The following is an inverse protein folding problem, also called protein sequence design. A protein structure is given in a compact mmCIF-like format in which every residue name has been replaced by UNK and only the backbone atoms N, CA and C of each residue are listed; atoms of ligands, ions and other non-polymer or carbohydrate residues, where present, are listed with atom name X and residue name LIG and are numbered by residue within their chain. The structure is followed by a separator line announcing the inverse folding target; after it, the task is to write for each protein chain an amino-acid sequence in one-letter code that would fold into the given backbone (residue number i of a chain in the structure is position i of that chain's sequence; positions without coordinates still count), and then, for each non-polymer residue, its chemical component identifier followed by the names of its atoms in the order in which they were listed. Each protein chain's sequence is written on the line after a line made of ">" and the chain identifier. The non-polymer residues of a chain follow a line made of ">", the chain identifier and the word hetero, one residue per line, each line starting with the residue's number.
data_IF_023710363681
#
_entry.id   IF_023710363681
#
_cell.length_a   1.000
_cell.length_b   1.000
_cell.length_c   1.000
_cell.angle_alpha   90.00
_cell.angle_beta   90.00
_cell.angle_gamma   90.00
#
_symmetry.space_group_name_H-M   'P 1'
#
loop_
_entity.id
_entity.type
_entity.pdbx_description
1 polymer ?
#
# COMPACT_ATOMS: atom_id res chain seq x y z
N UNK A 1 13.09 -7.88 -7.87
CA UNK A 1 12.20 -8.57 -6.61
C UNK A 1 13.82 -8.22 -5.63
N UNK A 2 14.79 -8.56 -5.62
CA UNK A 2 15.71 -8.45 -4.68
C UNK A 2 15.57 -6.64 -4.26
N UNK A 3 15.47 -5.48 -5.22
CA UNK A 3 15.50 -4.56 -4.50
C UNK A 3 14.63 -3.90 -3.92
N UNK A 4 13.16 -4.60 -4.37
CA UNK A 4 11.89 -4.23 -3.63
C UNK A 4 11.92 -4.80 -2.14
N UNK A 5 12.08 -5.81 -1.67
CA UNK A 5 12.59 -6.12 -0.35
C UNK A 5 13.91 -5.82 0.26
N UNK A 6 14.98 -5.35 -0.62
CA UNK A 6 15.70 -4.53 0.39
C UNK A 6 15.34 -2.97 0.32
N UNK A 7 14.78 -2.47 -0.47
CA UNK A 7 14.03 -0.41 -0.22
C UNK A 7 12.53 -1.39 0.97
N UNK A 8 12.00 -1.91 0.87
CA UNK A 8 10.82 -2.25 1.77
C UNK A 8 11.16 -2.81 3.22
N UNK A 9 12.24 -3.96 3.49
CA UNK A 9 12.57 -4.25 4.20
C UNK A 9 13.40 -3.11 4.77
N UNK A 10 14.57 -2.26 4.24
CA UNK A 10 15.62 -1.64 4.86
C UNK A 10 15.00 0.15 5.55
N UNK A 11 13.36 -0.06 4.91
CA UNK A 11 12.86 1.52 5.35
C UNK A 11 12.26 1.60 6.33
N UNK A 12 11.89 0.01 7.30
CA UNK A 12 11.46 -0.35 8.37
C UNK A 12 12.29 -0.70 9.50
N UNK A 13 12.84 -1.54 8.90
CA UNK A 13 14.41 -1.87 10.01
C UNK A 13 15.14 -0.91 10.34
N UNK A 14 15.72 -0.16 9.64
CA UNK A 14 16.77 1.24 9.74
C UNK A 14 15.70 2.47 10.43
N UNK A 15 15.50 2.44 11.54
CA UNK A 15 14.68 3.89 12.07
C UNK A 15 15.47 5.16 11.38
N UNK A 16 16.50 5.49 10.85
CA UNK A 16 17.29 6.34 10.21
C UNK A 16 16.40 6.80 8.71
N UNK A 17 16.19 5.80 8.26
CA UNK A 17 15.59 5.69 6.89
C UNK A 17 14.26 5.04 6.27
N UNK A 18 13.32 6.15 6.58
CA UNK A 18 11.94 5.40 6.25
C UNK A 18 11.61 5.93 5.15
N UNK A 19 12.32 7.14 4.56
CA UNK A 19 11.90 7.03 3.28
C UNK A 19 12.48 6.48 2.35
N UNK A 20 13.33 5.42 2.67
CA UNK A 20 13.71 4.28 1.10
C UNK A 20 12.57 3.41 1.27
N UNK A 21 11.37 3.56 1.43
CA UNK A 21 10.04 2.75 1.40
C UNK A 21 8.92 3.46 0.70
N UNK A 22 9.44 4.60 0.06
CA UNK A 22 8.94 5.35 -0.70
C UNK A 22 9.33 4.55 -2.64
N UNK A 23 10.88 3.85 -2.43
CA UNK A 23 11.05 3.51 -3.52
C UNK A 23 11.17 1.98 -3.55
N UNK A 24 10.57 1.25 -2.30
CA UNK A 24 9.75 -0.02 -2.60
C UNK A 24 8.65 -0.53 -3.50
N UNK A 25 7.84 -0.02 -3.41
CA UNK A 25 6.63 -1.37 -4.55
C UNK A 25 7.32 -0.43 -5.45
N UNK A 26 7.74 0.78 -6.23
CA UNK A 26 7.67 0.89 -7.21
C UNK A 26 7.93 0.09 -8.36
N UNK A 27 9.22 -0.84 -8.17
CA UNK A 27 9.33 -2.49 -8.81
C UNK A 27 9.11 -3.19 -8.81
N UNK A 28 7.96 -3.63 -7.57
CA UNK A 28 7.38 -4.39 -7.53
C UNK A 28 6.35 -3.80 -9.18
N UNK A 29 5.34 -2.79 -8.60
CA UNK A 29 4.27 -2.22 -9.83
C UNK A 29 5.44 -2.83 -11.31
N UNK A 30 6.14 -2.24 -11.17
CA UNK A 30 6.95 -2.48 -12.22
C UNK A 30 7.32 -3.99 -13.33
N UNK A 31 7.14 -5.03 -12.36
CA UNK A 31 7.41 -6.56 -12.20
C UNK A 31 6.10 -6.91 -12.77
N UNK A 32 4.43 -6.28 -12.27
CA UNK A 32 3.46 -6.89 -12.44
C UNK A 32 2.68 -5.76 -14.04
N UNK A 33 3.33 -4.64 -14.31
CA UNK A 33 2.86 -3.92 -14.93
C UNK A 33 3.59 -5.38 -16.62
N UNK A 34 5.12 -5.55 -16.64
CA UNK A 34 5.91 -6.38 -17.85
C UNK A 34 4.98 -7.21 -17.94
N UNK A 35 4.72 -7.99 -16.84
CA UNK A 35 3.78 -9.48 -16.95
C UNK A 35 2.71 -9.66 -17.41
N UNK A 36 2.27 -8.92 -16.50
CA UNK A 36 0.66 -9.15 -16.16
C UNK A 36 -0.41 -9.52 -17.78
N UNK A 37 0.05 -9.04 -19.06
CA UNK A 37 -0.09 -9.65 -20.58
C UNK A 37 0.38 -11.03 -20.70
N UNK A 38 1.02 -11.43 -20.18
CA UNK A 38 1.88 -13.11 -20.45
C UNK A 38 0.57 -13.52 -19.99
N UNK A 39 0.02 -14.73 -20.79
CA UNK A 39 -1.00 -15.74 -20.17
C UNK A 39 -0.23 -17.04 -19.69
N UNK A 40 0.97 -17.14 -19.90
CA UNK A 40 1.70 -18.54 -19.46
C UNK A 40 2.67 -18.12 -18.47
N UNK A 41 2.68 -16.76 -17.78
CA UNK A 41 3.29 -16.40 -16.56
C UNK A 41 2.67 -15.92 -15.19
N UNK A 42 1.19 -15.90 -15.35
CA UNK A 42 0.54 -15.65 -14.67
C UNK A 42 0.69 -15.90 -12.94
N UNK A 43 0.44 -17.09 -13.32
CA UNK A 43 0.76 -17.83 -11.78
C UNK A 43 2.36 -17.84 -11.13
N UNK A 44 2.97 -17.91 -11.85
CA UNK A 44 4.84 -17.47 -11.15
C UNK A 44 4.78 -15.62 -11.00
N UNK A 45 3.81 -15.10 -11.84
CA UNK A 45 3.93 -13.20 -11.36
C UNK A 45 3.55 -13.34 -10.03
N UNK A 46 2.48 -13.89 -9.30
CA UNK A 46 1.58 -13.93 -8.40
C UNK A 46 2.30 -14.68 -7.20
N UNK A 47 3.16 -15.63 -7.42
CA UNK A 47 3.68 -16.24 -6.81
C UNK A 47 5.11 -15.65 -6.33
N UNK A 48 5.88 -14.79 -7.00
CA UNK A 48 6.72 -13.54 -7.06
C UNK A 48 6.16 -12.33 -6.54
N UNK A 49 5.40 -11.87 -6.73
CA UNK A 49 4.72 -10.86 -5.80
C UNK A 49 4.36 -11.49 -4.13
N UNK A 50 3.73 -13.02 -4.21
CA UNK A 50 3.96 -13.15 -2.71
C UNK A 50 4.59 -13.37 -1.89
N UNK A 51 5.82 -13.70 -2.58
CA UNK A 51 7.27 -14.23 -2.05
C UNK A 51 8.03 -12.78 -1.99
N UNK A 52 7.91 -11.62 -2.49
CA UNK A 52 8.29 -10.52 -2.53
C UNK A 52 7.66 -9.73 -0.87
N UNK A 53 6.52 -9.97 -0.54
CA UNK A 53 5.55 -9.10 0.26
C UNK A 53 5.84 -10.80 1.17
N UNK A 54 5.58 -11.36 1.49
CA UNK A 54 5.98 -12.70 2.78
C UNK A 54 7.45 -12.00 3.36
N UNK A 55 8.15 -12.29 2.59
CA UNK A 55 9.93 -11.83 2.84
C UNK A 55 9.50 -10.41 3.58
N UNK A 56 9.24 -9.77 2.59
CA UNK A 56 9.57 -8.00 3.54
C UNK A 56 8.60 -8.34 4.78
N UNK A 57 7.30 -8.72 5.10
CA UNK A 57 6.55 -8.75 6.35
C UNK A 57 6.82 -9.95 7.17
N UNK A 58 7.76 -10.97 7.15
CA UNK A 58 8.44 -11.68 7.43
C UNK A 58 9.59 -11.14 8.26
N UNK A 59 10.55 -10.19 7.47
CA UNK A 59 11.55 -9.40 8.06
C UNK A 59 11.03 -8.51 8.61
N UNK A 60 10.10 -7.92 8.34
CA UNK A 60 9.28 -6.61 9.26
C UNK A 60 9.08 -7.15 10.97
N UNK A 61 8.13 -8.56 10.73
CA UNK A 61 8.14 -9.24 12.04
C UNK A 61 9.24 -9.55 12.84
N UNK A 62 10.67 -9.98 12.76
CA UNK A 62 11.66 -10.16 13.18
C UNK A 62 12.34 -9.35 13.72
N UNK A 63 11.75 -7.85 12.78
CA UNK A 63 12.60 -6.59 14.26
C UNK A 63 11.94 -6.49 15.15
N UNK A 64 10.39 -6.86 15.31
CA UNK A 64 9.51 -6.43 16.24
C UNK A 64 9.00 -7.52 17.15
N UNK A 65 9.31 -8.73 16.78
CA UNK A 65 9.14 -10.10 17.42
C UNK A 65 9.60 -10.36 18.46
N UNK A 66 10.18 -10.42 19.49
CA UNK A 66 10.64 -11.29 20.55
C UNK A 66 9.92 -12.75 20.92
N UNK A 67 10.39 -13.95 20.42
CA UNK A 67 9.86 -15.23 20.87
C UNK A 67 9.23 -16.08 20.98
N UNK A 68 7.95 -15.74 19.73
CA UNK A 68 7.11 -17.07 19.49
C UNK A 68 6.75 -16.88 18.23
N UNK A 69 6.71 -19.00 17.87
CA UNK A 69 5.97 -19.48 16.61
C UNK A 69 4.94 -18.48 16.04
N UNK A 70 4.03 -18.62 17.01
CA UNK A 70 2.57 -17.60 16.77
C UNK A 70 2.67 -16.39 15.77
N UNK A 71 3.98 -15.69 15.97
CA UNK A 71 3.78 -14.64 15.69
C UNK A 71 4.45 -14.74 13.94
N UNK A 72 4.94 -15.59 13.71
CA UNK A 72 5.18 -15.52 12.02
C UNK A 72 3.77 -16.45 10.97
N UNK A 73 2.37 -16.64 11.72
CA UNK A 73 1.36 -16.78 11.18
C UNK A 73 0.88 -15.36 10.65
N UNK A 74 0.76 -14.32 10.88
CA UNK A 74 0.58 -13.22 11.36
C UNK A 74 1.31 -12.39 9.92
N UNK A 75 2.60 -12.40 9.65
CA UNK A 75 2.81 -11.51 8.60
C UNK A 75 2.44 -12.20 7.35
N UNK A 76 2.63 -13.93 7.29
CA UNK A 76 2.07 -14.47 5.94
C UNK A 76 0.79 -14.13 5.97
N UNK A 77 0.04 -14.10 6.47
CA UNK A 77 -1.28 -14.11 6.36
C UNK A 77 -1.65 -12.83 5.65
N UNK A 78 -1.02 -11.41 6.30
CA UNK A 78 -1.33 -10.47 5.86
C UNK A 78 -0.37 -10.04 4.43
N UNK A 79 0.83 -10.71 3.97
CA UNK A 79 1.18 -11.12 2.72
C UNK A 79 0.20 -11.54 1.97
N UNK A 80 -0.86 -12.17 2.48
CA UNK A 80 -1.64 -13.51 1.21
C UNK A 80 -2.95 -12.20 1.29
N UNK A 81 -3.17 -11.18 2.29
CA UNK A 81 -4.11 -10.53 1.95
C UNK A 81 -3.94 -9.00 1.01
N UNK A 82 -2.63 -8.85 1.12
CA UNK A 82 -2.00 -7.81 0.75
C UNK A 82 -1.26 -8.06 -1.25
N UNK A 83 -1.62 -9.72 -1.19
CA UNK A 83 -1.95 -10.26 -2.95
C UNK A 83 -2.94 -9.69 -3.91
N UNK A 84 -4.57 -9.54 -2.85
CA UNK A 84 -5.23 -9.59 -3.42
C UNK A 84 -5.52 -8.56 -3.84
N UNK A 85 -5.04 -6.97 -3.99
CA UNK A 85 -5.15 -5.55 -4.23
C UNK A 85 -4.78 -6.23 -6.31
N UNK A 86 -3.40 -6.89 -6.37
CA UNK A 86 -2.89 -7.10 -7.76
C UNK A 86 -4.05 -7.88 -8.75
N UNK A 87 -4.76 -9.05 -7.71
CA UNK A 87 -5.55 -10.23 -8.78
C UNK A 87 -6.90 -9.06 -8.80
N UNK A 88 -7.80 -8.10 -7.60
CA UNK A 88 -8.30 -7.21 -7.93
C UNK A 88 -8.32 -6.88 -9.19
N UNK A 89 -7.36 -5.74 -9.18
CA UNK A 89 -6.73 -4.71 -10.12
C UNK A 89 -6.92 -5.94 -11.33
N UNK A 90 -6.09 -6.85 -11.66
CA UNK A 90 -6.21 -7.71 -13.21
C UNK A 90 -7.66 -8.08 -13.45
N UNK A 91 -8.80 -8.43 -12.29
CA UNK A 91 -10.31 -8.44 -12.78
C UNK A 91 -10.32 -7.37 -13.45
N UNK A 92 -10.30 -6.48 -12.51
CA UNK A 92 -10.85 -4.84 -12.70
C UNK A 92 -10.28 -4.36 -14.04
N UNK A 93 -9.34 -4.42 -14.36
CA UNK A 93 -8.76 -3.70 -15.72
C UNK A 93 -8.64 -4.51 -17.07
N UNK A 94 -9.32 -5.97 -16.67
CA UNK A 94 -9.78 -6.86 -17.76
C UNK A 94 -11.42 -6.51 -18.20
N UNK A 95 -12.12 -5.91 -17.51
CA UNK A 95 -13.36 -5.89 -17.49
C UNK A 95 -13.98 -4.37 -17.50
N UNK A 96 -13.40 -3.66 -16.36
CA UNK A 96 -13.79 -2.30 -16.50
C UNK A 96 -13.17 -1.49 -17.57
N UNK A 97 -11.96 -1.60 -18.47
CA UNK A 97 -11.56 -0.77 -19.14
C UNK A 97 -11.00 0.19 -18.45
N UNK A 98 -10.07 -0.08 -17.07
CA UNK A 98 -9.96 0.84 -15.79
C UNK A 98 -9.13 1.93 -16.93
N UNK A 99 -10.11 2.81 -16.58
CA UNK A 99 -9.50 4.58 -16.65
C UNK A 99 -8.45 5.03 -15.81
N UNK A 100 -9.07 4.73 -14.70
CA UNK A 100 -8.10 4.66 -13.95
C UNK A 100 -6.63 4.20 -13.51
N UNK A 101 -6.69 3.39 -14.28
CA UNK A 101 -5.08 2.56 -14.40
C UNK A 101 -4.57 1.71 -13.57
N UNK A 102 -3.59 1.87 -12.94
CA UNK A 102 -2.55 1.31 -11.73
C UNK A 102 -3.06 2.00 -10.28
N UNK A 103 -3.58 3.04 -10.33
CA UNK A 103 -3.97 4.16 -9.14
C UNK A 103 -5.14 2.96 -8.34
N UNK A 104 -5.64 2.21 -9.40
CA UNK A 104 -6.91 1.53 -8.15
C UNK A 104 -5.97 0.47 -7.79
N UNK A 105 -4.33 0.15 -7.62
CA UNK A 105 -4.00 -0.90 -7.01
C UNK A 105 -4.04 -0.33 -5.52
N UNK A 106 -3.51 1.08 -5.58
CA UNK A 106 -3.67 1.59 -3.97
C UNK A 106 -4.52 1.65 -2.86
N UNK A 107 -5.95 2.02 -3.87
CA UNK A 107 -7.30 2.29 -3.56
C UNK A 107 -7.45 0.64 -3.07
N UNK A 108 -7.22 -0.23 -3.79
CA UNK A 108 -7.58 -1.58 -3.25
C UNK A 108 -6.82 -1.95 -2.03
N UNK A 109 -5.42 -1.45 -2.16
CA UNK A 109 -4.44 -1.70 -0.92
C UNK A 109 -5.15 -1.18 0.41
N UNK A 110 -5.21 -0.18 0.12
CA UNK A 110 -6.19 0.76 1.53
C UNK A 110 -7.40 0.19 1.67
N UNK A 111 -8.05 -0.18 1.11
CA UNK A 111 -9.30 -1.15 1.59
C UNK A 111 -9.30 -2.04 2.18
N UNK A 112 -8.14 -2.83 1.90
CA UNK A 112 -7.87 -4.05 2.68
C UNK A 112 -7.02 -3.47 4.35
N UNK A 113 -5.94 -2.75 4.09
CA UNK A 113 -5.46 -2.25 5.17
C UNK A 113 -6.48 -2.10 6.40
N UNK A 114 -7.50 -1.23 6.23
CA UNK A 114 -8.73 -0.53 6.66
C UNK A 114 -9.50 -2.02 7.29
N UNK A 115 -9.86 -3.37 6.31
CA UNK A 115 -10.66 -4.27 6.66
C UNK A 115 -9.82 -4.78 8.04
N UNK A 116 -8.44 -4.68 7.70
CA UNK A 116 -7.68 -5.84 8.39
C UNK A 116 -7.23 -4.79 9.77
N UNK A 117 -7.61 -3.64 9.78
CA UNK A 117 -7.76 -2.80 11.01
C UNK A 117 -8.77 -2.59 11.87
N UNK A 118 -10.03 -3.34 11.07
CA UNK A 118 -11.37 -3.49 11.73
C UNK A 118 -10.98 -4.86 12.31
N UNK A 119 -10.37 -5.96 11.78
CA UNK A 119 -10.44 -6.97 11.84
C UNK A 119 -9.10 -7.25 13.20
N UNK A 120 -8.51 -7.11 13.13
CA UNK A 120 -7.43 -6.77 14.41
C UNK A 120 -6.31 -6.03 14.71
N UNK A 121 -6.30 -4.83 15.55
CA UNK A 121 -5.76 -3.57 15.18
C UNK A 121 -3.97 -4.51 15.33
N UNK A 122 -3.64 -5.21 15.49
CA UNK A 122 -2.06 -6.04 15.74
C UNK A 122 -1.59 -5.91 14.52
N UNK A 123 -2.32 -5.75 13.31
CA UNK A 123 -2.19 -5.99 11.87
C UNK A 123 -1.65 -4.60 11.39
N UNK A 124 -1.63 -3.48 12.52
CA UNK A 124 -1.27 -2.29 11.93
C UNK A 124 -0.03 -1.93 11.94
N UNK A 125 0.85 -2.96 12.73
CA UNK A 125 1.89 -3.01 13.02
C UNK A 125 2.45 -3.43 11.78
N UNK A 126 1.96 -3.64 10.65
CA UNK A 126 2.38 -4.59 9.13
C UNK A 126 2.33 -3.15 8.12
N UNK A 127 1.14 -2.53 8.32
CA UNK A 127 1.07 -1.56 7.48
C UNK A 127 2.06 -0.73 6.83
N UNK A 128 1.72 -0.14 5.79
CA UNK A 128 2.98 1.21 5.14
C UNK A 128 3.42 1.80 6.14
N UNK A 129 1.62 2.77 6.99
CA UNK A 129 1.82 3.83 8.26
C UNK A 129 2.89 3.38 9.01
N UNK A 130 3.35 1.86 9.36
CA UNK A 130 3.41 1.34 10.74
C UNK A 130 5.34 2.09 10.43
N UNK A 131 5.90 2.20 9.63
CA UNK A 131 6.76 2.98 9.15
C UNK A 131 7.88 3.81 9.57
N UNK A 132 6.64 4.60 9.48
CA UNK A 132 6.77 6.24 10.08
C UNK A 132 6.57 6.35 11.53
N UNK A 133 6.61 5.40 12.53
CA UNK A 133 5.86 4.60 13.61
C UNK A 133 7.08 5.73 14.53
N UNK A 134 8.38 5.55 13.92
CA UNK A 134 9.93 6.07 14.97
C UNK A 134 10.00 7.56 14.69
N UNK A 135 9.32 8.13 13.84
CA UNK A 135 8.98 9.54 13.49
C UNK A 135 7.63 10.11 13.65
N UNK A 136 7.14 10.25 15.05
CA UNK A 136 5.81 10.88 14.92
C UNK A 136 5.52 12.31 14.73
N UNK A 137 6.43 12.67 14.82
CA UNK A 137 6.80 14.18 14.57
C UNK A 137 6.61 14.47 13.02
N UNK A 138 6.85 13.51 11.62
CA UNK A 138 6.30 13.46 10.81
C UNK A 138 5.06 13.41 10.22
N UNK A 139 4.72 12.80 10.63
CA UNK A 139 3.08 11.98 10.60
C UNK A 139 2.40 12.57 11.58
N UNK A 140 2.35 14.10 12.75
CA UNK A 140 1.28 14.05 13.56
C UNK A 140 -0.11 14.64 12.53
N UNK A 141 0.01 14.82 11.43
CA UNK A 141 -1.12 15.14 10.63
C UNK A 141 -2.24 14.59 10.35
N UNK A 142 -1.34 12.77 10.63
CA UNK A 142 -2.24 11.98 10.78
C UNK A 142 -4.04 11.45 12.09
N UNK A 143 -3.82 12.72 12.77
CA UNK A 143 -4.56 13.02 13.51
C UNK A 143 -5.93 13.36 12.77
N UNK A 144 -5.72 14.01 11.77
CA UNK A 144 -6.90 14.73 11.09
C UNK A 144 -7.29 13.38 9.83
N UNK A 145 -6.51 12.52 9.40
CA UNK A 145 -6.71 11.60 7.79
C UNK A 145 -6.91 9.99 8.50
N UNK A 146 -6.76 10.17 9.79
CA UNK A 146 -6.40 8.77 10.31
C UNK A 146 -4.92 8.15 10.24
N UNK A 147 -4.58 7.15 10.74
CA UNK A 147 -3.34 6.24 10.48
C UNK A 147 -3.31 5.87 8.77
N UNK A 148 -4.35 5.47 8.55
CA UNK A 148 -3.80 4.82 7.09
C UNK A 148 -3.50 6.55 6.01
N UNK A 149 -4.00 7.30 6.56
CA UNK A 149 -3.24 8.73 5.56
C UNK A 149 -2.14 8.32 5.42
N UNK A 150 -1.21 7.90 6.36
CA UNK A 150 0.57 8.00 6.15
C UNK A 150 0.45 6.89 5.17
N UNK A 151 -0.06 5.73 5.54
CA UNK A 151 -0.12 4.20 3.45
C UNK A 151 -0.33 5.18 2.75
N UNK A 152 -1.70 5.87 2.88
CA UNK A 152 -1.96 6.54 1.33
C UNK A 152 -0.37 7.42 0.49
N UNK A 153 -0.08 8.18 1.61
CA UNK A 153 0.76 8.40 1.35
C UNK A 153 2.38 7.84 0.32
N UNK A 154 2.88 6.75 1.32
CA UNK A 154 4.07 6.25 0.53
C UNK A 154 3.20 5.63 -0.66
N UNK A 155 1.80 5.28 -0.97
CA UNK A 155 1.22 4.79 -1.99
C UNK A 155 1.23 5.38 -3.01
N UNK A 156 1.20 6.70 -3.18
CA UNK A 156 1.04 8.13 -3.86
C UNK A 156 2.63 7.85 -4.57
N UNK A 157 2.93 8.26 -3.31
CA UNK A 157 4.68 8.53 -3.95
C UNK A 157 5.15 7.33 -4.99
N UNK A 158 5.03 6.16 -4.48
CA UNK A 158 5.71 4.84 -5.08
C UNK A 158 4.95 4.87 -6.27
N UNK A 159 3.50 4.99 -6.86
CA UNK A 159 3.11 5.41 -8.03
C UNK A 159 3.49 6.32 -8.74
N UNK A 160 3.31 7.14 -8.53
CA UNK A 160 4.03 8.31 -9.12
C UNK A 160 5.28 7.91 -10.08
N UNK A 161 6.09 7.43 -8.68
CA UNK A 161 7.75 7.00 -9.68
C UNK A 161 7.81 6.18 -10.07
N UNK A 162 6.64 4.96 -10.01
CA UNK A 162 6.15 3.84 -11.16
C UNK A 162 6.09 4.71 -12.76
N UNK A 163 4.99 5.08 -12.82
CA UNK A 163 4.66 6.23 -13.92
C UNK A 163 6.35 7.10 -14.43
N UNK A 164 6.74 7.83 -13.69
CA UNK A 164 8.02 8.64 -14.09
C UNK A 164 9.43 7.84 -14.67
N UNK A 165 9.68 6.72 -13.68
CA UNK A 165 10.78 6.46 -13.94
C UNK A 165 10.91 4.71 -14.30
N UNK A 166 9.98 4.02 -13.76
CA UNK A 166 10.22 2.74 -13.66
C UNK A 166 9.38 2.35 -15.22
N UNK A 167 8.20 3.08 -15.48
CA UNK A 167 7.30 2.10 -16.35
C UNK A 167 8.19 2.17 -17.98
N UNK A 168 7.79 1.54 -18.54
CA UNK A 168 8.79 1.02 -19.73
C UNK A 168 10.05 1.13 -20.18
N UNK A 169 10.69 1.08 -18.58
CA UNK A 169 12.03 1.56 -18.81
C UNK A 169 12.91 2.50 -18.98
N UNK A 170 11.92 3.58 -18.17
CA UNK A 170 12.37 5.13 -18.78
C UNK A 170 13.02 5.96 -18.24
N UNK A 171 14.17 5.43 -16.66
CA UNK A 171 15.36 5.69 -16.49
C UNK A 171 16.30 5.28 -17.75
N UNK A 172 16.10 4.23 -17.74
CA UNK A 172 17.51 3.72 -18.78
C UNK A 172 17.21 4.22 -20.31
N UNK A 173 15.86 4.51 -20.96
CA UNK A 173 15.71 5.15 -21.92
C UNK A 173 15.55 6.78 -22.17
N UNK A 174 16.34 7.28 -20.97
CA UNK A 174 16.79 8.64 -20.88
C UNK A 174 15.30 9.58 -21.01
N UNK A 175 13.73 8.88 -21.15
CA UNK A 175 12.54 9.29 -21.04
C UNK A 175 11.58 9.76 -20.20
N UNK A 176 12.64 10.77 -19.14
CA UNK A 176 12.15 10.58 -17.81
C UNK A 176 10.71 11.39 -17.80
N UNK A 177 9.77 11.15 -17.17
CA UNK A 177 8.89 12.60 -17.22
C UNK A 177 8.76 13.34 -15.89
N UNK A 178 9.83 14.35 -16.34
CA UNK A 178 10.04 15.85 -15.04
C UNK A 178 9.18 16.12 -14.48
N UNK A 179 7.85 16.17 -14.62
CA UNK A 179 6.24 16.89 -13.88
C UNK A 179 6.22 15.99 -13.12
N UNK A 180 5.94 14.60 -13.17
CA UNK A 180 5.72 13.37 -12.24
C UNK A 180 6.76 13.98 -11.46
N UNK A 181 7.84 14.17 -11.84
CA UNK A 181 9.17 13.67 -10.21
C UNK A 181 8.96 15.13 -9.29
N UNK A 182 8.69 15.85 -10.26
CA UNK A 182 8.12 17.52 -9.36
C UNK A 182 7.15 16.88 -8.88
N UNK A 183 6.07 16.43 -9.24
CA UNK A 183 4.42 15.98 -8.25
C UNK A 183 5.19 15.04 -7.57
N UNK A 184 6.08 14.13 -7.63
CA UNK A 184 6.44 13.14 -6.48
C UNK A 184 7.12 14.22 -5.36
N UNK A 185 7.58 14.57 -5.81
CA UNK A 185 8.96 15.76 -4.96
C UNK A 185 7.68 16.53 -4.40
N UNK A 186 7.14 17.23 -4.40
CA UNK A 186 6.22 18.04 -3.72
C UNK A 186 5.03 17.17 -2.88
N UNK A 187 4.82 16.13 -3.36
CA UNK A 187 3.36 15.38 -2.51
C UNK A 187 4.39 14.39 -1.32
N UNK A 188 6.02 14.66 -1.46
CA UNK A 188 6.78 14.02 -0.53
C UNK A 188 7.00 15.28 0.88
N UNK A 189 7.30 16.46 0.09
CA UNK A 189 7.07 17.62 1.02
C UNK A 189 5.96 17.76 1.70
N UNK A 190 4.44 17.98 1.41
CA UNK A 190 3.65 18.47 2.00
C UNK A 190 3.22 18.16 3.53
N UNK A 191 3.24 16.91 4.02
CA UNK A 191 3.78 16.55 5.15
C UNK A 191 4.58 17.35 6.07
N UNK A 192 4.99 17.48 5.83
CA UNK A 192 6.09 18.70 6.97
C UNK A 192 6.17 19.77 6.31
N UNK A 193 4.65 20.49 5.87
CA UNK A 193 4.17 21.97 6.16
C UNK A 193 2.81 21.42 6.87
N UNK A 194 2.68 20.35 7.09
CA UNK A 194 1.21 19.89 7.66
C UNK A 194 1.62 19.14 9.13
N UNK A 195 3.08 18.91 9.54
CA UNK A 195 2.90 18.35 10.73
C UNK A 195 2.93 19.64 12.01
N UNK A 196 2.20 19.14 12.59
CA UNK A 196 1.82 20.12 13.60
C UNK A 196 2.50 19.59 14.94
N UNK A 197 2.55 20.11 16.16
CA UNK A 197 2.92 19.38 17.37
C UNK A 197 1.84 18.56 18.36
N UNK A 198 0.73 18.29 17.53
CA UNK A 198 -0.16 17.60 17.64
C UNK A 198 0.56 15.98 18.15
N UNK A 199 -0.09 15.09 19.07
CA UNK A 199 0.97 13.81 19.38
C UNK A 199 0.05 12.80 17.81
N UNK A 200 0.98 11.95 17.20
CA UNK A 200 0.86 11.64 16.05
C UNK A 200 0.07 10.00 16.53
N UNK A 201 -0.59 9.28 16.00
CA UNK A 201 -1.27 8.52 15.59
C UNK A 201 -0.43 6.86 15.20
N UNK A 202 0.35 6.21 15.95
CA UNK A 202 1.11 5.19 15.82
C UNK A 202 0.60 3.81 16.09
N UNK A 203 0.75 2.98 15.68
CA UNK A 203 0.67 1.65 15.50
C UNK A 203 0.80 0.86 17.14
N UNK A 204 1.65 1.35 17.93
CA UNK A 204 1.35 1.19 18.96
C UNK A 204 0.20 1.33 19.98
N UNK A 205 -0.40 2.72 19.41
CA UNK A 205 -1.29 3.26 20.28
C UNK A 205 -3.06 2.48 19.38
N UNK A 206 -2.74 2.04 18.56
CA UNK A 206 -3.76 1.21 18.07
C UNK A 206 -3.68 -0.36 18.59
N UNK A 207 -2.85 -0.76 18.83
CA UNK A 207 -2.41 -2.46 19.61
C UNK A 207 -2.67 -2.07 20.91
N UNK A 208 -1.91 -1.25 21.63
CA UNK A 208 -1.83 -1.26 23.00
C UNK A 208 -3.91 -0.83 23.21
N UNK A 209 -4.51 -0.34 22.64
CA UNK A 209 -6.00 0.18 22.52
C UNK A 209 -6.53 1.10 23.96
N UNK A 210 -5.60 2.40 22.98
CA UNK A 210 -5.49 3.30 23.57
C UNK A 210 -7.27 3.80 24.54
N UNK A 211 -6.84 5.08 25.04
CA UNK A 211 -8.38 5.46 25.74
C UNK A 211 -9.86 5.83 25.13
N UNK A 212 -10.89 5.23 25.51
CA UNK A 212 -12.26 5.54 25.11
C UNK A 212 -12.00 6.60 24.06
N UNK A 213 -11.84 7.65 24.55
CA UNK A 213 -11.60 9.00 23.39
C UNK A 213 -10.85 8.99 22.28
N UNK A 214 -9.45 8.25 22.42
CA UNK A 214 -9.14 7.92 21.37
C UNK A 214 -9.28 6.95 20.87
N UNK A 215 -10.07 6.21 20.80
CA UNK A 215 -11.01 4.87 19.94
C UNK A 215 -12.41 5.47 19.29
N UNK A 216 -12.47 6.59 19.80
CA UNK A 216 -13.67 7.69 19.30
C UNK A 216 -13.11 8.12 18.12
N UNK A 217 -11.74 9.21 18.61
CA UNK A 217 -10.93 10.12 17.35
C UNK A 217 -10.32 9.02 16.38
N UNK A 218 -9.78 7.77 16.28
CA UNK A 218 -9.73 7.04 15.34
C UNK A 218 -10.80 6.64 14.88
N UNK A 219 -11.89 6.11 15.42
CA UNK A 219 -13.16 5.92 14.40
C UNK A 219 -13.79 7.07 13.55
N UNK A 220 -13.45 8.46 14.36
CA UNK A 220 -13.69 9.46 13.02
C UNK A 220 -12.55 9.94 12.03
N UNK A 221 -11.61 9.91 12.47
CA UNK A 221 -10.21 10.40 11.53
C UNK A 221 -10.28 9.14 10.73
N UNK A 222 -10.24 7.87 10.80
CA UNK A 222 -10.28 7.23 9.09
C UNK A 222 -11.01 7.45 8.27
N UNK A 223 -11.14 8.71 7.62
CA UNK A 223 -12.20 8.49 6.57
C UNK A 223 -11.44 8.34 5.42
N UNK A 224 -10.28 8.21 5.12
CA UNK A 224 -9.38 7.67 4.06
C UNK A 224 -9.89 6.27 4.18
N UNK A 225 -9.51 5.47 4.70
CA UNK A 225 -9.97 4.14 5.05
C UNK A 225 -11.15 3.46 4.26
N UNK A 226 -12.02 4.16 5.39
CA UNK A 226 -14.10 4.13 4.46
C UNK A 226 -13.97 4.44 3.40
N UNK A 227 -13.73 5.74 3.02
CA UNK A 227 -13.42 6.16 1.39
C UNK A 227 -13.08 5.26 0.49
N UNK A 228 -11.86 4.76 0.88
CA UNK A 228 -11.06 3.79 -0.26
C UNK A 228 -12.05 2.56 -0.34
N UNK A 229 -12.76 2.00 0.82
CA UNK A 229 -13.78 0.66 0.69
C UNK A 229 -14.76 1.08 -0.28
N UNK A 230 -15.23 2.52 -0.10
CA UNK A 230 -16.68 2.68 -0.62
C UNK A 230 -16.06 3.13 -2.27
N UNK A 231 -14.96 3.17 -2.57
CA UNK A 231 -14.60 3.16 -4.10
C UNK A 231 -14.46 1.89 -4.84
N UNK A 232 -13.48 1.21 -3.98
CA UNK A 232 -13.10 -0.29 -4.05
C UNK A 232 -14.37 -1.08 -4.24
N UNK A 233 -15.59 -1.04 -3.85
CA UNK A 233 -16.68 -1.58 -3.96
C UNK A 233 -17.69 -1.29 -4.81
N UNK A 234 -17.77 0.24 -5.41
CA UNK A 234 -17.92 0.54 -6.46
C UNK A 234 -17.57 0.18 -7.91
N UNK A 235 -15.98 0.33 -7.55
CA UNK A 235 -14.78 -0.40 -8.53
C UNK A 235 -15.20 -1.34 -9.05
N UNK A 236 -15.42 -2.76 -8.33
CA UNK A 236 -15.92 -3.91 -8.05
C UNK A 236 -17.32 -4.20 -8.99
N UNK A 237 -18.39 -3.52 -8.61
CA UNK A 237 -19.51 -3.89 -8.92
C UNK A 237 -19.80 -3.27 -10.36
N UNK A 238 -18.86 -2.09 -10.84
CA UNK A 238 -19.02 -1.70 -12.29
C UNK A 238 -18.12 -2.70 -13.19
N UNK A 239 -17.39 -3.29 -12.64
CA UNK A 239 -16.76 -4.09 -13.20
C UNK A 239 -17.22 -5.56 -13.02
N UNK A 240 -18.35 -5.93 -12.44
CA UNK A 240 -19.21 -6.78 -12.72
C UNK A 240 -20.40 -6.68 -13.60
N UNK A 241 -21.23 -5.54 -13.44
CA UNK A 241 -22.08 -5.20 -14.15
C UNK A 241 -21.34 -5.28 -15.33
N UNK A 242 -20.19 -5.17 -16.16
CA UNK A 242 -19.62 -4.68 -17.62
C UNK A 242 -19.37 -6.12 -17.71
N UNK A 243 -18.85 -6.75 -17.08
CA UNK A 243 -18.57 -8.35 -17.05
C UNK A 243 -19.71 -9.08 -17.85
N UNK A 244 -20.95 -9.06 -16.71
CA UNK A 244 -22.45 -9.46 -17.37
C UNK A 244 -22.70 -8.92 -18.60
N UNK A 245 -22.93 -7.62 -18.91
CA UNK A 245 -23.06 -6.92 -20.29
C UNK A 245 -22.38 -7.83 -21.26
N UNK A 246 -21.00 -7.34 -21.06
CA UNK A 246 -20.11 -8.34 -22.54
C UNK A 246 -20.36 -9.89 -22.69
N UNK A 247 -21.09 -10.58 -21.40
CA UNK A 247 -21.11 -12.16 -22.16
C UNK A 247 -22.37 -12.62 -22.38
N UNK A 248 -23.12 -11.75 -22.20
CA UNK A 248 -24.83 -11.33 -22.84
C UNK A 248 -24.42 -10.97 -24.47
N UNK A 249 -24.04 -10.51 -24.83
CA UNK A 249 -23.23 -9.78 -26.29
C UNK A 249 -22.36 -10.95 -27.02
N UNK A 250 -22.22 -11.69 -26.38
CA UNK A 250 -20.96 -12.92 -27.19
C UNK A 250 -22.77 -13.64 -27.88
N UNK A 251 -23.01 -14.00 -29.44
CA UNK A 251 -23.66 -14.87 -29.80
C UNK A 251 -23.61 -16.59 -29.24
#
# INVERSE_FOLDING_TARGET
>A
MATAIIFLSLGKLIAAMPFLTFLGLAPLFTLFYNRQKEASAKLSLYVKIFIVLATTFLLWNAAYSNENLISHIQPVFHAIIMLLPFAIYGFTNKYARNRLGFFTIPIYWLALEYLLLQFQPVFAGFFLGSVFSDHPELISWNIYTGFLGVSLWILIINILLFYCVFKDNALFNGNIRWAGLIAAIIVTCVPFFLATDAIAITHKDLVSGGSALEKQAYGSSEFIGKTAVWISVLLLLYSFVKREVRTNERP
#
